data_IF_670435430152
#
_entry.id   IF_670435430152
#
_cell.length_a   1.000
_cell.length_b   1.000
_cell.length_c   1.000
_cell.angle_alpha   90.00
_cell.angle_beta   90.00
_cell.angle_gamma   90.00
#
_symmetry.space_group_name_H-M   'P 1'
#
loop_
_entity.id
_entity.type
_entity.pdbx_description
1 polymer ?
#
# COMPACT_ATOMS: atom_id res chain seq x y z
N UNK A 1 -21.34 11.61 -41.27
CA UNK A 1 -20.61 10.27 -40.89
C UNK A 1 -19.60 9.96 -40.03
N UNK A 2 -18.58 10.69 -39.78
CA UNK A 2 -17.67 10.94 -39.47
C UNK A 2 -17.56 11.09 -38.03
N UNK A 3 -18.85 11.78 -37.28
CA UNK A 3 -19.14 11.57 -35.41
C UNK A 3 -19.84 10.52 -35.26
N UNK A 4 -20.30 9.35 -35.97
CA UNK A 4 -20.49 8.39 -35.22
C UNK A 4 -19.49 7.03 -35.20
N UNK A 5 -18.04 7.53 -36.44
CA UNK A 5 -17.06 6.28 -36.30
C UNK A 5 -16.47 7.20 -35.06
N UNK A 6 -16.08 8.48 -34.54
CA UNK A 6 -15.55 9.20 -33.63
C UNK A 6 -15.99 9.00 -32.49
N UNK A 7 -17.36 8.28 -32.14
CA UNK A 7 -18.18 7.95 -30.75
C UNK A 7 -17.91 6.11 -30.74
N UNK A 8 -18.17 6.02 -31.28
CA UNK A 8 -17.61 4.12 -31.61
C UNK A 8 -15.90 3.85 -31.26
N UNK A 9 -14.77 4.72 -31.81
CA UNK A 9 -13.88 4.62 -31.37
C UNK A 9 -13.50 5.01 -29.58
N UNK A 10 -14.80 6.00 -29.23
CA UNK A 10 -14.29 6.55 -28.11
C UNK A 10 -14.72 4.96 -27.11
N UNK A 11 -16.23 4.40 -27.89
CA UNK A 11 -16.66 3.60 -26.67
C UNK A 11 -15.77 2.61 -27.17
N UNK A 12 -15.26 2.00 -27.69
CA UNK A 12 -13.90 1.08 -27.86
C UNK A 12 -12.92 1.16 -26.86
N UNK A 13 -12.30 2.18 -26.71
CA UNK A 13 -10.79 2.49 -25.83
C UNK A 13 -11.46 2.88 -24.20
N UNK A 14 -12.65 3.03 -24.23
CA UNK A 14 -12.92 3.18 -22.40
C UNK A 14 -13.45 1.32 -21.63
N UNK A 15 -14.22 0.64 -23.13
CA UNK A 15 -14.06 -0.77 -22.59
C UNK A 15 -12.93 -1.23 -22.93
N UNK A 16 -11.86 -1.18 -23.78
CA UNK A 16 -10.07 -1.78 -23.23
C UNK A 16 -9.34 -1.10 -22.53
N UNK A 17 -10.08 -0.02 -21.95
CA UNK A 17 -9.40 0.61 -20.38
C UNK A 17 -9.95 0.12 -19.27
N UNK A 18 -11.58 -0.03 -19.21
CA UNK A 18 -11.77 -1.19 -18.24
C UNK A 18 -11.84 -2.46 -18.31
N UNK A 19 -11.41 -3.28 -19.54
CA UNK A 19 -10.77 -4.36 -19.26
C UNK A 19 -9.53 -4.22 -18.53
N UNK A 20 -8.53 -3.70 -18.85
CA UNK A 20 -7.17 -3.59 -18.31
C UNK A 20 -7.25 -2.99 -16.92
N UNK A 21 -7.75 -2.68 -16.33
CA UNK A 21 -8.32 -2.10 -14.84
C UNK A 21 -9.01 -2.94 -14.21
N UNK A 22 -9.67 -3.89 -14.63
CA UNK A 22 -10.26 -5.51 -14.24
C UNK A 22 -8.84 -6.24 -13.91
N UNK A 23 -8.26 -6.66 -15.42
CA UNK A 23 -7.00 -7.48 -15.55
C UNK A 23 -6.08 -7.03 -14.11
N UNK A 24 -5.70 -5.67 -14.46
CA UNK A 24 -4.76 -5.32 -13.43
C UNK A 24 -4.98 -5.81 -11.69
N UNK A 25 -6.42 -5.35 -11.43
CA UNK A 25 -7.15 -5.23 -10.11
C UNK A 25 -7.05 -6.59 -9.74
N UNK A 26 -7.53 -7.74 -10.74
CA UNK A 26 -7.69 -9.10 -10.47
C UNK A 26 -6.33 -10.07 -9.84
N UNK A 27 -4.92 -9.57 -10.71
CA UNK A 27 -3.64 -9.64 -10.56
C UNK A 27 -3.41 -9.25 -9.26
N UNK A 28 -3.23 -7.88 -8.93
CA UNK A 28 -3.09 -7.55 -7.82
C UNK A 28 -4.26 -8.24 -6.39
N UNK A 29 -5.12 -8.21 -6.63
CA UNK A 29 -5.76 -8.67 -5.42
C UNK A 29 -5.79 -9.91 -5.41
N UNK A 30 -5.67 -11.06 -6.17
CA UNK A 30 -5.54 -12.67 -6.22
C UNK A 30 -4.96 -13.36 -5.26
N UNK A 31 -4.27 -12.38 -4.52
CA UNK A 31 -2.94 -12.96 -3.57
C UNK A 31 -3.52 -12.23 -2.03
N UNK A 32 -4.36 -11.43 -1.84
CA UNK A 32 -4.61 -10.45 -1.08
C UNK A 32 -5.53 -11.13 0.08
N UNK A 33 -5.00 -11.26 1.01
CA UNK A 33 -5.33 -11.76 2.60
C UNK A 33 -6.32 -10.60 3.16
N UNK A 34 -7.68 -10.80 3.50
CA UNK A 34 -8.46 -9.98 4.54
C UNK A 34 -7.56 -10.24 6.13
N UNK A 35 -6.56 -9.35 6.37
CA UNK A 35 -5.84 -9.63 7.66
C UNK A 35 -6.36 -8.42 8.68
N UNK A 36 -6.76 -8.73 9.47
CA UNK A 36 -7.34 -7.83 10.52
C UNK A 36 -6.29 -8.30 11.93
N UNK A 37 -5.81 -6.88 12.71
CA UNK A 37 -5.40 -7.15 13.49
C UNK A 37 -5.64 -6.83 14.97
N UNK A 38 -5.35 -7.25 16.30
CA UNK A 38 -6.31 -6.68 17.07
C UNK A 38 -5.42 -6.27 18.12
N UNK A 39 -5.44 -4.96 19.25
CA UNK A 39 -4.57 -4.38 19.91
C UNK A 39 -3.78 -5.55 20.60
N UNK A 40 -2.22 -5.29 21.01
CA UNK A 40 -1.32 -6.16 21.20
C UNK A 40 -0.57 -7.42 20.54
N UNK A 41 -1.33 -7.05 19.08
CA UNK A 41 -0.52 -7.81 18.19
C UNK A 41 0.69 -7.36 17.73
N UNK A 42 1.33 -8.02 17.29
CA UNK A 42 3.33 -7.22 16.51
C UNK A 42 3.13 -7.23 15.17
N UNK A 43 3.39 -6.48 14.52
CA UNK A 43 3.56 -6.28 12.92
C UNK A 43 4.68 -5.49 12.14
N UNK A 44 5.19 -6.07 11.05
CA UNK A 44 6.38 -5.53 10.72
C UNK A 44 5.83 -4.15 9.99
N UNK A 45 6.49 -3.31 10.26
CA UNK A 45 5.94 -1.82 9.32
C UNK A 45 7.05 -2.40 8.26
N UNK A 46 6.56 -2.16 6.83
CA UNK A 46 6.72 -2.27 5.37
C UNK A 46 7.87 -0.56 5.18
N UNK A 47 9.05 -0.65 4.83
CA UNK A 47 10.24 0.58 4.48
C UNK A 47 10.07 0.60 2.96
N UNK A 48 9.81 1.65 2.52
CA UNK A 48 9.91 2.38 1.25
C UNK A 48 11.59 2.77 0.80
N UNK A 49 12.16 1.66 -0.37
CA UNK A 49 13.36 1.83 -0.51
C UNK A 49 13.87 3.31 -0.66
N UNK A 50 13.26 4.31 -1.74
CA UNK A 50 13.15 5.33 -2.50
C UNK A 50 13.64 6.35 -1.00
N UNK A 51 12.55 6.73 0.00
CA UNK A 51 12.45 7.37 1.23
C UNK A 51 13.99 7.14 1.78
N UNK A 52 14.60 6.31 1.61
CA UNK A 52 16.14 6.03 1.74
C UNK A 52 16.48 6.12 3.40
N UNK A 53 17.33 5.94 3.97
CA UNK A 53 18.38 5.48 4.88
C UNK A 53 17.94 6.44 5.87
N UNK A 54 17.77 7.91 5.71
CA UNK A 54 17.59 9.03 6.90
C UNK A 54 16.11 8.76 7.84
N UNK A 55 15.03 7.79 7.71
CA UNK A 55 14.17 7.40 9.02
C UNK A 55 14.26 6.12 9.34
N UNK A 56 15.23 5.19 8.93
CA UNK A 56 15.23 3.90 9.61
C UNK A 56 16.66 3.68 10.08
N UNK A 57 17.50 4.68 9.78
CA UNK A 57 18.91 4.19 10.33
C UNK A 57 19.74 2.96 9.05
N UNK A 58 19.16 2.70 8.64
CA UNK A 58 19.78 1.15 7.87
C UNK A 58 19.77 1.66 6.38
N UNK A 59 21.72 1.67 6.72
CA UNK A 59 21.92 1.81 5.42
C UNK A 59 22.70 1.14 4.50
N UNK A 60 22.75 0.69 2.61
CA UNK A 60 23.20 -0.14 2.46
C UNK A 60 22.76 -0.97 1.31
N UNK A 61 23.37 -1.80 0.28
CA UNK A 61 22.79 -2.94 -0.13
C UNK A 61 22.28 -3.73 0.74
N UNK A 62 21.06 -4.45 0.94
CA UNK A 62 20.30 -5.59 1.55
C UNK A 62 19.85 -4.67 2.72
N UNK A 63 19.44 -3.59 2.59
CA UNK A 63 18.93 -3.12 3.71
C UNK A 63 17.48 -3.35 3.48
N UNK A 64 16.63 -4.01 4.83
CA UNK A 64 15.46 -4.80 5.22
C UNK A 64 14.13 -4.08 4.86
N UNK A 65 13.22 -4.77 4.03
CA UNK A 65 11.98 -4.19 3.60
C UNK A 65 10.93 -4.22 4.53
N UNK A 66 11.26 -4.46 5.68
CA UNK A 66 10.74 -4.52 6.81
C UNK A 66 11.26 -4.39 8.12
N UNK A 67 10.77 -3.37 8.94
CA UNK A 67 11.62 -3.26 10.33
C UNK A 67 10.92 -3.15 11.50
N UNK A 68 11.21 -4.35 12.71
CA UNK A 68 10.80 -4.07 13.62
C UNK A 68 9.14 -4.55 13.97
N UNK A 69 8.72 -5.78 15.35
CA UNK A 69 7.42 -6.18 15.00
C UNK A 69 7.33 -4.81 16.51
N UNK A 70 6.19 -4.35 15.73
CA UNK A 70 5.52 -2.89 16.41
C UNK A 70 4.46 -3.15 17.34
N UNK A 71 3.66 -3.49 18.44
CA UNK A 71 2.72 -3.44 19.05
C UNK A 71 1.84 -2.89 18.59
N UNK A 72 0.42 -3.35 18.27
CA UNK A 72 -0.41 -2.47 17.92
C UNK A 72 -1.27 -1.70 19.02
N UNK A 73 -1.28 -0.59 19.31
CA UNK A 73 -2.02 -0.10 20.27
C UNK A 73 -3.41 -0.01 20.09
N UNK A 74 -3.77 0.55 19.02
CA UNK A 74 -5.33 0.90 18.71
C UNK A 74 -5.25 0.23 17.20
N UNK A 75 -6.87 0.40 17.17
CA UNK A 75 -7.06 0.21 15.91
C UNK A 75 -7.81 1.55 15.19
N UNK A 76 -7.69 2.35 14.35
CA UNK A 76 -8.23 3.61 13.97
C UNK A 76 -9.02 3.75 12.96
N UNK A 77 -9.08 2.54 12.19
CA UNK A 77 -9.99 2.20 10.89
C UNK A 77 -9.94 0.93 10.87
N UNK A 78 -10.73 0.49 9.45
CA UNK A 78 -10.82 -0.92 9.07
C UNK A 78 -9.33 -0.94 8.51
N UNK A 79 -8.74 -0.36 8.02
CA UNK A 79 -7.08 -1.08 7.24
C UNK A 79 -6.06 0.10 8.50
N UNK A 80 -6.47 0.78 9.69
CA UNK A 80 -5.75 1.64 9.85
C UNK A 80 -5.47 1.29 11.27
N UNK A 81 -4.13 1.39 11.73
CA UNK A 81 -3.61 0.76 13.64
C UNK A 81 -2.93 1.42 13.38
N UNK A 82 -2.87 2.14 14.95
CA UNK A 82 -1.53 3.10 15.50
C UNK A 82 -0.58 1.78 16.31
N UNK A 83 0.60 2.38 15.89
CA UNK A 83 1.90 1.36 16.29
C UNK A 83 2.51 2.18 17.17
N UNK A 84 3.03 1.14 18.85
CA UNK A 84 3.94 1.97 19.61
C UNK A 84 5.29 2.07 18.89
N UNK A 85 5.52 2.95 17.95
CA UNK A 85 6.90 3.60 17.67
C UNK A 85 7.75 3.79 18.41
N UNK A 86 9.15 3.38 18.16
CA UNK A 86 9.85 3.81 19.09
C UNK A 86 9.49 5.60 18.80
N UNK A 87 10.67 6.76 19.61
CA UNK A 87 10.88 8.11 19.55
C UNK A 87 11.07 8.34 18.17
N UNK A 88 12.31 7.73 17.67
CA UNK A 88 13.35 7.95 16.10
C UNK A 88 11.91 7.79 14.75
N UNK A 89 11.14 7.03 15.44
CA UNK A 89 10.40 6.83 14.23
C UNK A 89 8.63 7.84 14.13
N UNK A 90 8.98 8.56 15.42
CA UNK A 90 7.80 9.30 15.59
C UNK A 90 6.94 9.90 14.20
N UNK A 91 8.33 10.77 13.63
CA UNK A 91 7.68 11.02 12.06
C UNK A 91 7.27 10.62 11.31
N UNK A 92 7.13 9.27 11.13
CA UNK A 92 6.59 7.98 10.28
C UNK A 92 5.37 8.17 9.73
N UNK A 93 4.54 8.21 10.88
CA UNK A 93 3.50 8.68 10.86
C UNK A 93 2.65 8.72 12.21
N UNK A 94 2.48 10.17 12.51
CA UNK A 94 1.53 10.63 14.04
C UNK A 94 0.24 10.40 13.66
N UNK A 95 0.12 9.55 14.14
CA UNK A 95 -1.72 9.82 14.24
C UNK A 95 -2.56 8.88 15.49
#
# INVERSE_FOLDING_TARGET
MVENAVLRSVGISLEKLKEARTRQKSYADKHRRSLEFQPGDHVFSKVSPARGVRRFSIKGKLSPRFIGPFKILDRVGEVLYRLALPPQLSHVHDV
#
